data_IF_274818506107
#
_entry.id   IF_274818506107
#
_cell.length_a   1.000
_cell.length_b   1.000
_cell.length_c   1.000
_cell.angle_alpha   90.00
_cell.angle_beta   90.00
_cell.angle_gamma   90.00
#
_symmetry.space_group_name_H-M   'P 1'
#
loop_
_entity.id
_entity.type
_entity.pdbx_description
1 polymer ?
#
# COMPACT_ATOMS: atom_id res chain seq x y z
N UNK A 1 -50.07 -19.15 23.07
CA UNK A 1 -49.05 -18.60 24.28
C UNK A 1 -47.70 -19.23 23.48
N UNK A 2 -47.37 -20.37 23.20
CA UNK A 2 -46.53 -20.96 23.08
C UNK A 2 -45.76 -20.62 21.11
N UNK A 3 -46.59 -20.67 20.60
CA UNK A 3 -46.30 -19.89 19.27
C UNK A 3 -46.15 -18.44 18.99
N UNK A 4 -46.58 -17.78 19.91
CA UNK A 4 -46.12 -16.13 20.19
C UNK A 4 -44.64 -16.00 21.06
N UNK A 5 -44.40 -16.83 21.72
CA UNK A 5 -42.96 -16.71 22.32
C UNK A 5 -41.89 -17.17 20.97
N UNK A 6 -42.18 -18.21 19.99
CA UNK A 6 -41.36 -18.72 18.75
C UNK A 6 -41.28 -17.24 17.76
N UNK A 7 -42.27 -16.95 17.91
CA UNK A 7 -42.41 -15.51 16.72
C UNK A 7 -41.51 -14.68 17.17
N UNK A 8 -41.03 -14.19 18.45
CA UNK A 8 -40.46 -13.12 18.95
C UNK A 8 -39.01 -13.21 18.62
N UNK A 9 -39.23 -15.14 19.47
CA UNK A 9 -37.95 -15.63 19.19
C UNK A 9 -36.90 -15.67 18.07
N UNK A 10 -37.88 -15.60 16.98
CA UNK A 10 -37.42 -15.69 15.43
C UNK A 10 -37.40 -14.34 15.03
N UNK A 11 -38.11 -13.74 15.27
CA UNK A 11 -37.89 -12.10 15.38
C UNK A 11 -36.43 -11.79 15.96
N UNK A 12 -36.37 -11.88 16.80
CA UNK A 12 -35.22 -11.49 17.85
C UNK A 12 -34.08 -11.77 16.99
N UNK A 13 -33.90 -13.28 16.73
CA UNK A 13 -32.81 -13.73 16.18
C UNK A 13 -32.35 -13.30 14.19
N UNK A 14 -33.99 -12.94 14.06
CA UNK A 14 -33.52 -12.22 12.82
C UNK A 14 -33.15 -10.74 12.88
N UNK A 15 -33.37 -10.08 14.16
CA UNK A 15 -32.78 -8.94 14.27
C UNK A 15 -31.29 -8.49 14.78
N UNK A 16 -30.78 -9.82 15.31
CA UNK A 16 -29.55 -9.79 15.71
C UNK A 16 -28.53 -10.00 14.49
N UNK A 17 -29.36 -11.23 13.21
CA UNK A 17 -28.77 -11.14 12.24
C UNK A 17 -28.52 -9.99 11.19
N UNK A 18 -29.41 -9.36 11.06
CA UNK A 18 -29.53 -8.27 10.42
C UNK A 18 -28.94 -6.63 10.78
N UNK A 19 -28.14 -6.50 11.37
CA UNK A 19 -27.40 -5.16 10.99
C UNK A 19 -25.65 -5.53 11.54
N UNK A 20 -25.14 -6.45 10.53
CA UNK A 20 -23.35 -5.84 11.16
C UNK A 20 -23.38 -4.21 10.50
N UNK A 21 -23.55 -3.61 11.61
CA UNK A 21 -23.27 -1.83 11.62
C UNK A 21 -21.94 -1.95 10.68
N UNK A 22 -21.60 -1.56 9.52
CA UNK A 22 -19.99 -1.46 9.13
C UNK A 22 -19.64 -0.34 10.47
N UNK A 23 -18.95 -0.17 11.41
CA UNK A 23 -18.76 0.49 12.02
C UNK A 23 -17.69 1.50 11.03
N UNK A 24 -17.88 2.37 10.90
CA UNK A 24 -16.84 3.10 9.93
C UNK A 24 -15.51 3.72 10.39
N UNK A 25 -14.49 3.28 10.32
CA UNK A 25 -13.27 3.36 10.21
C UNK A 25 -12.78 5.03 10.27
N UNK A 26 -13.04 5.59 11.14
CA UNK A 26 -12.90 6.94 11.10
C UNK A 26 -11.35 7.79 10.88
N UNK A 27 -10.71 6.75 11.41
CA UNK A 27 -9.09 6.74 11.24
C UNK A 27 -8.57 6.68 10.41
N UNK A 28 -9.07 5.10 9.54
CA UNK A 28 -8.86 5.21 8.36
C UNK A 28 -9.06 5.88 6.90
N UNK A 29 -9.97 6.26 7.04
CA UNK A 29 -10.20 7.40 6.18
C UNK A 29 -9.36 8.61 6.37
N UNK A 30 -9.57 8.70 7.11
CA UNK A 30 -8.30 10.13 7.41
C UNK A 30 -7.03 9.75 6.91
N UNK A 31 -6.33 8.82 7.37
CA UNK A 31 -5.41 8.17 6.66
C UNK A 31 -5.30 8.00 5.49
N UNK A 32 -5.96 7.28 5.34
CA UNK A 32 -6.50 7.10 3.22
C UNK A 32 -6.80 8.77 2.31
N UNK A 33 -7.10 10.04 2.93
CA UNK A 33 -6.61 11.19 2.44
C UNK A 33 -5.46 11.63 2.39
N UNK A 34 -4.44 11.30 3.83
CA UNK A 34 -3.03 11.53 3.68
C UNK A 34 -2.23 10.90 3.02
N UNK A 35 -2.53 9.55 2.19
CA UNK A 35 -1.92 8.64 1.52
C UNK A 35 -2.23 9.40 -0.11
N UNK A 36 -3.37 9.14 -0.62
CA UNK A 36 -3.52 10.66 -1.60
C UNK A 36 -3.18 11.49 -1.84
N UNK A 37 -3.31 12.25 -0.94
CA UNK A 37 -2.37 13.75 -0.95
C UNK A 37 -0.63 13.14 -1.10
N UNK A 38 -0.03 12.54 -0.36
CA UNK A 38 1.17 12.15 -0.79
C UNK A 38 1.88 11.52 -1.75
N UNK A 39 0.94 10.62 -2.86
CA UNK A 39 0.66 10.38 -3.96
C UNK A 39 0.47 11.42 -5.60
N UNK A 40 -0.24 12.37 -4.58
CA UNK A 40 -0.56 13.64 -5.69
C UNK A 40 0.97 14.46 -5.57
N UNK A 41 0.90 14.69 -4.22
CA UNK A 41 2.37 15.37 -4.14
C UNK A 41 3.45 14.48 -5.44
N UNK A 42 3.58 13.18 -5.04
CA UNK A 42 4.27 12.58 -5.68
C UNK A 42 4.43 12.39 -7.43
N UNK A 43 3.31 12.63 -7.83
CA UNK A 43 2.66 12.76 -9.01
C UNK A 43 2.84 13.90 -9.85
N UNK A 44 2.54 15.18 -9.31
CA UNK A 44 2.76 16.41 -9.78
C UNK A 44 4.27 16.73 -10.14
N UNK A 45 5.40 15.97 -9.43
CA UNK A 45 6.99 16.01 -9.45
C UNK A 45 7.34 17.37 -8.39
N UNK A 46 6.14 17.62 -7.62
CA UNK A 46 7.03 18.78 -6.36
C UNK A 46 7.56 18.30 -5.58
N UNK A 47 8.37 17.26 -5.24
CA UNK A 47 8.97 16.42 -4.59
C UNK A 47 10.48 16.78 -5.55
N UNK A 48 10.97 17.11 -6.73
CA UNK A 48 11.90 16.76 -7.90
C UNK A 48 11.92 18.52 -7.37
N UNK A 49 10.73 19.36 -7.49
CA UNK A 49 11.40 20.60 -7.60
C UNK A 49 12.01 21.07 -5.71
N UNK A 50 12.13 20.18 -5.33
CA UNK A 50 12.76 20.55 -3.82
C UNK A 50 14.64 20.21 -4.02
N UNK A 51 14.75 19.52 -4.82
CA UNK A 51 16.41 19.26 -4.94
C UNK A 51 16.92 20.41 -5.05
N UNK A 52 16.71 21.45 -5.75
CA UNK A 52 17.22 22.98 -6.34
C UNK A 52 17.20 23.59 -5.03
N UNK A 53 16.48 23.34 -4.23
CA UNK A 53 16.37 24.55 -2.93
C UNK A 53 17.26 23.82 -1.30
N UNK A 54 18.70 22.84 -1.78
CA UNK A 54 19.57 22.64 -1.89
C UNK A 54 19.49 22.32 0.18
N UNK A 55 19.04 21.14 0.20
CA UNK A 55 18.59 20.75 1.59
C UNK A 55 20.15 19.41 1.70
N UNK A 56 20.79 20.58 1.76
CA UNK A 56 22.89 20.02 1.70
C UNK A 56 23.17 18.42 2.26
N UNK A 57 22.46 18.41 3.19
CA UNK A 57 22.33 16.83 4.10
C UNK A 57 21.77 15.70 3.53
N UNK A 58 20.89 15.64 2.37
CA UNK A 58 20.26 14.69 1.97
C UNK A 58 19.85 14.44 0.55
N UNK A 59 20.52 13.62 0.25
CA UNK A 59 20.20 13.80 -1.71
C UNK A 59 19.00 12.49 -1.20
N UNK A 60 17.73 13.29 -2.12
CA UNK A 60 16.54 12.68 -2.39
C UNK A 60 16.53 11.48 -3.38
N UNK A 61 15.98 10.41 -3.44
CA UNK A 61 15.71 9.38 -4.28
C UNK A 61 15.16 10.44 -5.37
N UNK A 62 14.92 9.60 -6.97
CA UNK A 62 14.64 9.84 -8.13
C UNK A 62 12.59 9.73 -8.22
N UNK A 63 11.88 10.16 -7.15
CA UNK A 63 10.94 10.16 -6.96
C UNK A 63 9.79 11.49 -7.51
N UNK A 64 9.27 10.89 -7.97
CA UNK A 64 7.68 11.18 -9.48
C UNK A 64 9.19 12.15 -10.60
N UNK A 65 8.00 12.80 -11.40
CA UNK A 65 6.23 12.86 -11.87
C UNK A 65 5.85 11.73 -12.13
N UNK A 66 4.48 11.08 -11.52
CA UNK A 66 4.42 9.64 -12.22
C UNK A 66 2.92 10.08 -12.96
N UNK A 67 3.08 9.69 -14.25
CA UNK A 67 2.25 9.89 -15.01
C UNK A 67 0.65 9.21 -15.29
N UNK A 68 0.79 7.96 -14.08
CA UNK A 68 -0.17 6.81 -14.10
C UNK A 68 -0.59 6.79 -12.97
N UNK A 69 -0.38 7.53 -12.13
CA UNK A 69 -0.60 7.09 -10.58
C UNK A 69 -2.50 7.04 -10.27
N UNK A 70 -2.72 6.09 -9.85
CA UNK A 70 -4.22 6.42 -8.94
C UNK A 70 -4.51 6.77 -8.19
N UNK A 71 -5.39 7.97 -7.93
CA UNK A 71 -6.13 7.48 -6.41
C UNK A 71 -6.65 6.02 -5.71
N UNK A 72 -6.09 6.31 -4.51
CA UNK A 72 -6.71 5.25 -3.73
C UNK A 72 -7.78 5.78 -3.51
N UNK A 73 -8.44 3.91 -3.33
CA UNK A 73 -9.94 4.17 -2.20
C UNK A 73 -9.70 3.00 -0.91
N UNK A 74 -11.14 3.34 -0.33
CA UNK A 74 -11.05 2.67 0.66
C UNK A 74 -11.26 0.93 0.34
N UNK A 75 -11.31 0.04 1.23
CA UNK A 75 -11.39 -1.38 0.34
C UNK A 75 -11.74 -2.21 1.79
N UNK A 76 -12.56 -2.13 2.03
CA UNK A 76 -13.91 -3.12 3.54
C UNK A 76 -13.19 -4.39 3.13
N UNK A 77 -13.09 -5.32 2.28
CA UNK A 77 -12.22 -6.24 2.14
C UNK A 77 -10.54 -6.45 2.73
N UNK A 78 -9.81 -5.42 2.57
CA UNK A 78 -8.33 -5.48 2.89
C UNK A 78 -8.76 -4.64 4.07
N UNK A 79 -9.64 -4.10 4.78
CA UNK A 79 -9.32 -3.95 6.02
C UNK A 79 -10.19 -4.82 6.99
N UNK A 80 -10.71 -5.39 6.25
CA UNK A 80 -10.95 -7.48 6.94
C UNK A 80 -10.19 -7.98 7.19
N UNK A 81 -9.11 -8.05 6.51
CA UNK A 81 -7.63 -8.61 6.15
C UNK A 81 -6.86 -8.25 7.22
N UNK A 82 -6.56 -6.80 7.20
CA UNK A 82 -5.99 -6.20 8.09
C UNK A 82 -6.55 -6.58 9.38
N UNK A 83 -7.84 -6.71 9.80
CA UNK A 83 -8.19 -6.58 11.21
C UNK A 83 -7.85 -8.10 12.25
N UNK A 84 -7.83 -9.06 10.73
CA UNK A 84 -7.50 -10.65 11.18
C UNK A 84 -6.30 -10.77 11.38
N UNK A 85 -5.04 -10.49 10.67
CA UNK A 85 -4.01 -10.09 10.81
C UNK A 85 -3.39 -9.24 11.86
N UNK A 86 -4.13 -8.48 12.42
CA UNK A 86 -3.62 -7.40 13.58
C UNK A 86 -2.56 -8.02 14.48
N UNK A 87 -3.25 -8.66 15.09
CA UNK A 87 -3.01 -9.88 16.47
C UNK A 87 -1.58 -10.56 16.11
N UNK A 88 -1.07 -10.97 15.11
CA UNK A 88 0.36 -11.52 14.77
C UNK A 88 1.30 -10.19 14.79
N UNK A 89 0.96 -9.08 13.53
CA UNK A 89 1.71 -7.78 14.03
C UNK A 89 2.04 -7.45 15.11
N UNK A 90 1.12 -7.04 16.21
CA UNK A 90 0.93 -6.89 17.17
C UNK A 90 2.02 -7.55 18.47
N UNK A 91 2.29 -8.49 18.23
CA UNK A 91 3.31 -9.29 18.84
C UNK A 91 5.09 -9.03 17.99
N UNK A 92 4.71 -8.36 17.08
CA UNK A 92 6.28 -8.09 16.92
C UNK A 92 6.85 -7.23 17.41
N UNK A 93 8.22 -7.18 17.73
CA UNK A 93 9.57 -6.10 18.15
C UNK A 93 9.77 -4.84 18.03
N UNK A 94 9.57 -4.95 16.44
CA UNK A 94 10.09 -3.98 15.94
C UNK A 94 9.13 -2.47 15.87
N UNK A 95 8.83 -1.68 15.39
CA UNK A 95 8.04 -0.52 15.60
C UNK A 95 7.16 -0.10 14.84
N UNK A 96 8.44 -0.65 13.60
CA UNK A 96 7.18 -0.42 12.01
C UNK A 96 8.10 -1.19 11.04
N UNK A 97 7.54 -1.66 10.05
CA UNK A 97 8.11 -2.73 9.00
C UNK A 97 6.56 -3.10 8.18
N UNK A 98 7.16 -4.28 7.07
CA UNK A 98 6.33 -4.90 6.08
C UNK A 98 5.31 -5.95 6.26
N UNK A 99 4.19 -5.94 5.94
CA UNK A 99 3.22 -6.75 5.60
C UNK A 99 2.64 -7.60 4.39
N UNK A 100 3.28 -9.19 4.39
CA UNK A 100 3.66 -9.60 3.15
C UNK A 100 2.99 -11.04 2.94
N UNK A 101 2.00 -11.24 2.51
CA UNK A 101 1.37 -12.72 1.91
C UNK A 101 1.20 -12.65 0.25
N UNK A 102 1.00 -13.78 0.05
CA UNK A 102 0.63 -14.36 -1.52
C UNK A 102 -0.03 -13.53 -2.20
N UNK A 103 -1.35 -12.81 -1.80
CA UNK A 103 -2.21 -12.08 -2.06
C UNK A 103 -2.05 -10.83 -1.57
N UNK A 104 -0.99 -10.27 -0.59
CA UNK A 104 -1.22 -9.22 -0.23
C UNK A 104 0.49 -8.44 0.14
N UNK A 105 0.36 -7.18 0.58
CA UNK A 105 0.96 -6.14 0.59
C UNK A 105 0.96 -5.20 1.59
N UNK A 106 1.59 -4.91 2.31
CA UNK A 106 1.07 -4.03 3.22
C UNK A 106 2.45 -3.33 4.27
N UNK A 107 2.35 -2.33 5.02
CA UNK A 107 3.15 -1.75 5.81
C UNK A 107 2.22 -1.70 7.34
N UNK A 108 2.91 -1.78 8.35
CA UNK A 108 2.86 -1.29 9.74
C UNK A 108 3.45 -0.30 10.69
N UNK A 109 2.90 0.30 11.52
CA UNK A 109 3.95 1.18 12.26
C UNK A 109 2.82 1.02 14.03
N UNK A 110 3.88 0.94 15.04
CA UNK A 110 3.70 0.51 16.50
C UNK A 110 2.93 1.96 16.51
N UNK A 111 2.68 2.23 17.89
CA UNK A 111 2.56 4.13 18.58
C UNK A 111 1.89 4.44 17.58
N UNK A 112 2.78 5.67 17.37
CA UNK A 112 2.59 7.00 16.64
C UNK A 112 3.81 6.74 15.10
N UNK A 113 2.72 7.43 13.91
CA UNK A 113 3.61 7.38 12.85
C UNK A 113 5.14 8.49 13.04
N UNK A 114 5.32 9.30 14.31
CA UNK A 114 6.40 10.18 14.21
C UNK A 114 7.59 9.48 14.31
N UNK A 115 7.44 7.90 15.97
CA UNK A 115 8.12 7.02 16.17
C UNK A 115 8.72 6.03 14.90
N UNK A 116 8.29 5.49 14.54
CA UNK A 116 8.36 5.13 13.53
C UNK A 116 9.18 5.33 12.36
N UNK A 117 9.21 6.89 12.04
CA UNK A 117 10.10 7.65 11.14
C UNK A 117 11.29 7.58 11.43
N UNK A 118 11.15 7.88 13.13
CA UNK A 118 12.34 8.08 13.49
C UNK A 118 13.53 6.94 13.44
N UNK A 119 12.73 6.00 14.00
CA UNK A 119 13.19 4.05 13.80
C UNK A 119 13.77 4.00 12.53
N UNK A 120 13.01 4.32 11.55
CA UNK A 120 13.44 4.10 9.77
C UNK A 120 14.82 5.13 9.85
N UNK A 121 14.76 6.27 10.15
CA UNK A 121 15.66 6.85 9.95
C UNK A 121 17.20 6.94 10.79
N UNK A 122 16.74 6.31 11.95
CA UNK A 122 18.01 5.65 12.33
C UNK A 122 18.65 4.60 11.84
N UNK A 123 17.87 3.67 11.47
CA UNK A 123 18.05 2.57 10.94
C UNK A 123 19.18 3.26 9.53
N UNK A 124 18.70 4.03 9.18
CA UNK A 124 18.99 4.06 7.49
C UNK A 124 20.24 5.14 7.59
N UNK A 125 20.42 5.88 8.24
CA UNK A 125 21.03 7.44 8.13
C UNK A 125 22.03 7.67 9.36
N UNK A 126 21.64 6.97 10.41
CA UNK A 126 22.47 6.75 12.08
C UNK A 126 21.91 7.92 13.13
N UNK A 127 21.31 8.35 12.38
CA UNK A 127 20.74 9.88 13.14
C UNK A 127 19.30 10.24 13.10
N UNK A 128 18.83 10.86 14.42
CA UNK A 128 17.62 11.12 14.83
C UNK A 128 17.06 12.40 13.74
N UNK A 129 15.91 12.00 13.48
CA UNK A 129 15.13 13.13 12.75
C UNK A 129 14.14 14.40 13.37
N UNK A 130 14.65 14.16 14.64
CA UNK A 130 14.00 15.20 15.81
C UNK A 130 13.90 16.53 15.65
N UNK A 131 14.83 17.40 14.66
CA UNK A 131 14.13 18.78 14.47
C UNK A 131 13.87 18.84 13.27
N UNK A 132 13.36 17.65 12.45
CA UNK A 132 12.63 18.12 11.40
C UNK A 132 11.24 17.85 11.62
N UNK A 133 10.42 16.66 12.80
CA UNK A 133 9.54 16.48 13.07
C UNK A 133 9.29 17.44 14.47
N UNK A 134 10.19 18.09 14.84
CA UNK A 134 9.61 19.15 15.66
C UNK A 134 8.91 20.60 14.90
N UNK A 135 9.73 20.71 13.32
CA UNK A 135 9.44 21.76 12.83
C UNK A 135 8.08 21.46 11.75
N UNK A 136 7.95 19.96 11.97
CA UNK A 136 6.54 19.76 11.53
C UNK A 136 5.37 19.58 12.12
N UNK A 137 5.48 19.16 13.71
CA UNK A 137 4.23 19.39 14.56
C UNK A 137 3.77 21.32 14.65
N UNK A 138 4.79 22.13 14.05
CA UNK A 138 4.09 23.43 13.70
C UNK A 138 2.93 23.62 12.73
N UNK A 139 2.93 22.53 11.61
CA UNK A 139 1.97 22.98 10.17
C UNK A 139 0.86 21.64 10.87
N UNK A 140 -0.19 22.22 11.74
CA UNK A 140 -1.62 21.76 11.53
C UNK A 140 -2.01 20.73 10.58
N UNK A 141 -2.55 19.83 10.53
CA UNK A 141 -3.88 18.28 9.45
C UNK A 141 -2.71 18.08 8.22
N UNK A 142 -1.50 18.85 8.32
CA UNK A 142 -0.92 18.58 6.39
C UNK A 142 0.34 17.65 7.40
N UNK A 143 0.72 17.66 8.86
CA UNK A 143 1.81 16.90 9.51
C UNK A 143 1.94 15.56 8.80
N UNK A 144 0.63 14.69 9.19
CA UNK A 144 0.38 13.39 9.05
C UNK A 144 0.93 12.78 7.33
N UNK A 145 0.11 13.86 6.88
CA UNK A 145 0.49 13.54 4.97
C UNK A 145 1.99 13.68 4.72
N UNK A 146 2.76 14.79 5.72
CA UNK A 146 4.41 14.84 5.45
C UNK A 146 4.77 13.62 6.11
N UNK A 147 4.83 13.29 7.21
CA UNK A 147 5.38 12.43 7.90
C UNK A 147 5.17 10.83 7.05
N UNK A 148 4.16 10.89 6.73
CA UNK A 148 4.09 9.52 5.73
C UNK A 148 4.68 9.66 4.33
N UNK A 149 4.96 10.63 3.65
CA UNK A 149 5.65 11.35 2.64
C UNK A 149 7.26 11.48 2.85
N UNK A 150 7.85 11.69 3.86
CA UNK A 150 8.78 11.48 4.46
C UNK A 150 9.55 9.79 4.58
N UNK A 151 8.50 8.89 5.15
CA UNK A 151 8.96 7.81 5.23
C UNK A 151 8.69 6.75 4.44
N UNK A 152 7.71 6.90 3.40
CA UNK A 152 8.05 7.40 1.80
C UNK A 152 9.03 6.97 1.19
N UNK A 153 9.39 8.57 1.59
CA UNK A 153 11.12 8.47 0.89
C UNK A 153 12.09 7.70 1.17
N UNK A 154 11.89 8.02 2.68
CA UNK A 154 13.10 6.95 3.65
C UNK A 154 13.07 5.47 2.99
N UNK A 155 11.73 4.66 2.66
CA UNK A 155 12.14 3.88 2.06
C UNK A 155 12.00 3.26 0.71
N UNK A 156 12.19 4.70 -0.14
CA UNK A 156 12.12 4.75 -1.51
C UNK A 156 13.00 3.38 -2.10
N UNK A 157 12.58 2.14 -2.85
CA UNK A 157 13.74 1.43 -3.55
C UNK A 157 14.69 2.15 -3.93
N UNK A 158 15.80 1.71 -3.79
CA UNK A 158 17.03 2.05 -4.25
C UNK A 158 17.51 1.57 -5.58
N UNK A 159 17.24 0.19 -6.60
CA UNK A 159 16.85 0.08 -7.64
C UNK A 159 15.70 -0.76 -8.32
N UNK A 160 15.72 -0.81 -9.34
CA UNK A 160 14.40 -0.82 -10.33
C UNK A 160 14.89 -2.11 -11.23
N UNK A 161 14.09 -3.28 -11.46
CA UNK A 161 12.98 -3.45 -11.08
C UNK A 161 13.10 -4.02 -9.90
N UNK A 162 11.86 -3.55 -8.69
CA UNK A 162 11.88 -4.17 -7.41
C UNK A 162 12.04 -5.51 -7.29
N UNK A 163 13.02 -6.01 -6.66
CA UNK A 163 13.07 -7.42 -6.22
C UNK A 163 11.52 -7.93 -5.33
N UNK A 164 11.30 -9.39 -5.77
CA UNK A 164 9.51 -9.29 -5.04
C UNK A 164 9.46 -9.74 -3.47
N UNK A 165 10.83 -10.13 -2.85
CA UNK A 165 11.05 -10.02 -1.63
C UNK A 165 11.28 -8.62 -1.04
N UNK A 166 11.93 -7.40 -1.80
CA UNK A 166 11.74 -6.11 -1.19
C UNK A 166 10.62 -5.73 -0.36
N UNK A 167 11.42 -5.41 0.97
CA UNK A 167 10.70 -4.56 1.83
C UNK A 167 10.63 -3.04 2.18
N UNK A 168 9.59 -2.61 1.22
CA UNK A 168 9.57 -1.02 0.76
C UNK A 168 8.97 -0.34 1.69
N UNK A 169 8.14 -0.91 2.59
CA UNK A 169 7.24 -0.21 4.00
C UNK A 169 5.99 0.41 3.36
N UNK A 170 6.17 1.68 3.64
CA UNK A 170 4.81 2.72 3.31
C UNK A 170 5.13 2.76 1.65
N UNK A 171 6.25 2.82 1.14
CA UNK A 171 6.26 2.89 -0.18
C UNK A 171 5.34 2.02 -1.18
N UNK A 172 5.17 0.81 -0.45
CA UNK A 172 4.18 0.15 -1.30
C UNK A 172 2.99 1.06 -1.39
N UNK A 173 2.64 1.73 -0.66
CA UNK A 173 1.55 2.81 -1.18
C UNK A 173 1.96 3.79 -2.13
N UNK A 174 2.58 3.42 -3.23
CA UNK A 174 3.08 4.39 -3.84
C UNK A 174 2.93 3.78 -5.36
N UNK A 175 2.69 2.47 -5.24
CA UNK A 175 2.63 1.90 -6.87
C UNK A 175 1.28 2.78 -7.34
N UNK A 176 1.33 2.91 -8.71
CA UNK A 176 0.64 3.53 -9.49
C UNK A 176 -1.17 2.82 -9.77
N UNK A 177 -0.60 1.14 -10.32
CA UNK A 177 -1.50 1.17 -10.32
C UNK A 177 -2.61 0.29 -9.16
N UNK A 178 -1.79 0.32 -7.79
CA UNK A 178 -2.44 0.05 -7.04
C UNK A 178 -3.78 0.74 -6.33
N UNK A 179 -4.88 1.07 -6.30
CA UNK A 179 -6.18 1.94 -6.19
C UNK A 179 -6.90 1.74 -4.67
N UNK A 180 -6.34 0.34 -4.52
CA UNK A 180 -7.28 -0.28 -3.20
C UNK A 180 -6.46 -0.28 -1.93
N UNK A 181 -6.87 -0.02 -0.94
CA UNK A 181 -6.27 0.00 0.31
C UNK A 181 -7.09 -0.20 1.83
N UNK A 182 -7.29 -0.81 2.48
CA UNK A 182 -7.68 -0.91 4.01
C UNK A 182 -6.28 -0.54 4.94
N UNK A 183 -7.20 -0.55 6.28
CA UNK A 183 -6.24 -0.54 7.36
C UNK A 183 -7.59 -0.72 8.57
N UNK A 184 -6.39 -1.72 9.74
CA UNK A 184 -6.72 -1.67 11.15
C UNK A 184 -6.36 -1.23 11.85
N UNK A 185 -6.47 -0.72 12.97
CA UNK A 185 -5.90 0.41 14.13
C UNK A 185 -6.18 -0.33 15.80
N UNK A 186 -5.46 -0.51 16.42
CA UNK A 186 -5.53 -0.87 17.61
C UNK A 186 -3.83 -0.04 18.14
N UNK A 187 -3.10 -0.88 19.25
CA UNK A 187 -2.07 -0.41 19.63
C UNK A 187 -1.06 -0.21 18.53
N UNK A 188 -1.32 -1.10 17.26
CA UNK A 188 -0.44 -1.09 16.29
C UNK A 188 -1.98 -0.41 14.68
N UNK A 189 -1.01 -0.13 14.06
CA UNK A 189 -1.67 0.25 12.70
C UNK A 189 -0.93 -0.31 11.18
N UNK A 190 -2.24 -1.53 11.04
CA UNK A 190 -1.82 -2.08 9.70
C UNK A 190 -2.40 -1.40 8.46
N UNK A 191 -1.65 -1.28 7.49
CA UNK A 191 -2.45 -1.15 6.22
C UNK A 191 -2.43 -1.97 5.16
N UNK A 192 -3.21 -2.43 4.78
CA UNK A 192 -2.78 -3.60 3.52
C UNK A 192 -3.68 -3.21 2.07
N UNK A 193 -2.96 -3.47 0.88
CA UNK A 193 -2.70 -3.33 -0.41
C UNK A 193 -2.92 -4.73 -1.28
N UNK A 194 -3.46 -4.84 -2.07
CA UNK A 194 -3.53 -5.89 -2.66
C UNK A 194 -2.12 -6.05 -3.63
N UNK A 195 -1.56 -7.11 -3.23
CA UNK A 195 -0.37 -7.49 -3.95
C UNK A 195 -0.10 -7.70 -5.52
N UNK A 196 0.21 -6.53 -6.31
CA UNK A 196 0.47 -6.31 -7.83
C UNK A 196 2.04 -5.98 -7.97
N UNK A 197 2.69 -6.43 -8.92
CA UNK A 197 4.19 -6.15 -9.18
C UNK A 197 3.77 -5.58 -10.45
N UNK A 198 3.96 -4.21 -10.67
CA UNK A 198 3.99 -3.99 -12.62
C UNK A 198 5.62 -4.16 -12.75
N UNK A 199 5.79 -5.23 -13.09
CA UNK A 199 6.81 -5.31 -14.08
C UNK A 199 7.85 -5.02 -12.82
N UNK A 200 7.76 -4.72 -11.13
CA UNK A 200 8.72 -4.35 -10.29
C UNK A 200 8.75 -2.63 -10.55
N UNK A 201 8.08 -2.23 -10.98
CA UNK A 201 8.23 -0.22 -10.75
C UNK A 201 7.02 0.28 -10.33
N UNK A 202 7.17 1.19 -9.48
CA UNK A 202 6.03 1.58 -8.37
C UNK A 202 5.11 2.41 -9.35
N UNK A 203 5.56 3.47 -10.91
CA UNK A 203 5.14 4.33 -11.85
C UNK A 203 5.68 4.52 -12.97
N UNK A 204 4.84 5.05 -13.72
CA UNK A 204 5.46 5.22 -15.15
C UNK A 204 5.59 6.77 -14.97
N UNK A 205 7.37 7.03 -14.90
CA UNK A 205 7.20 8.18 -15.08
C UNK A 205 7.13 9.06 -16.42
N UNK A 206 6.75 10.10 -15.91
CA UNK A 206 6.37 11.18 -16.83
C UNK A 206 5.44 12.33 -16.27
N UNK A 207 5.02 13.66 -17.22
CA UNK A 207 4.09 14.25 -16.40
C UNK A 207 2.59 13.63 -15.83
N UNK A 208 2.49 14.49 -14.62
CA UNK A 208 0.96 13.51 -13.80
C UNK A 208 0.05 13.39 -15.31
N UNK A 209 -0.76 12.51 -14.99
CA UNK A 209 -2.14 12.20 -15.59
C UNK A 209 -1.65 12.39 -17.25
N UNK A 210 -0.80 11.92 -17.86
CA UNK A 210 -0.75 12.01 -18.93
C UNK A 210 -0.73 10.58 -19.79
N UNK A 211 -0.30 9.33 -19.00
CA UNK A 211 -0.48 7.76 -19.04
C UNK A 211 -1.81 7.26 -17.88
N UNK A 212 -2.68 7.87 -17.53
CA UNK A 212 -4.36 7.53 -17.03
C UNK A 212 -4.50 6.25 -17.89
N UNK A 213 -4.41 5.24 -17.69
CA UNK A 213 -5.32 4.07 -17.96
C UNK A 213 -6.83 4.65 -18.62
N UNK A 214 -7.25 5.08 -18.00
CA UNK A 214 -8.65 5.79 -17.64
C UNK A 214 -8.98 7.03 -18.04
N UNK A 215 -8.83 7.85 -17.05
CA UNK A 215 -9.13 9.41 -17.02
C UNK A 215 -8.53 9.89 -15.53
N UNK A 216 -7.75 11.30 -16.02
CA UNK A 216 -7.95 11.83 -14.99
C UNK A 216 -8.89 12.92 -13.72
N UNK A 217 -8.62 13.10 -13.02
CA UNK A 217 -9.43 13.38 -11.68
C UNK A 217 -9.81 14.94 -12.03
N UNK A 218 -10.38 15.44 -11.81
CA UNK A 218 -10.93 17.09 -11.68
C UNK A 218 -11.40 17.32 -10.52
N UNK A 219 -10.34 18.63 -9.98
CA UNK A 219 -10.45 18.94 -8.92
C UNK A 219 -11.13 20.71 -8.78
N UNK A 220 -12.60 20.45 -7.48
CA UNK A 220 -12.63 22.43 -8.03
C UNK A 220 -11.95 22.56 -7.16
N UNK A 221 -11.55 24.11 -7.02
CA UNK A 221 -10.67 25.09 -6.68
C UNK A 221 -11.62 25.83 -5.80
N UNK A 222 -11.07 26.59 -4.88
CA UNK A 222 -11.84 27.96 -3.90
C UNK A 222 -12.40 28.57 -4.38
N UNK A 223 -12.38 29.09 -5.67
CA UNK A 223 -12.70 30.22 -6.42
C UNK A 223 -13.96 29.85 -7.09
N UNK A 224 -13.88 28.38 -7.48
CA UNK A 224 -14.95 27.73 -8.16
C UNK A 224 -14.21 27.22 -9.69
N UNK A 225 -13.53 27.25 -10.14
CA UNK A 225 -12.84 26.88 -11.25
C UNK A 225 -12.85 25.15 -11.25
N UNK A 226 -12.16 24.58 -11.90
CA UNK A 226 -12.43 23.35 -11.85
C UNK A 226 -11.63 22.96 -12.84
N UNK A 227 -9.89 22.30 -12.58
CA UNK A 227 -8.61 22.31 -12.71
C UNK A 227 -8.83 20.87 -12.99
N UNK A 228 -8.17 19.85 -13.86
CA UNK A 228 -7.45 18.76 -14.18
C UNK A 228 -6.31 18.70 -12.99
N UNK A 229 -6.68 17.46 -12.23
CA UNK A 229 -6.03 16.86 -11.04
C UNK A 229 -4.94 16.39 -11.59
N UNK A 230 -3.89 15.68 -10.42
CA UNK A 230 -3.01 14.80 -10.36
C UNK A 230 -3.02 13.94 -10.53
N UNK A 231 -4.00 13.11 -10.46
CA UNK A 231 -4.05 11.60 -9.39
C UNK A 231 -5.17 10.91 -11.07
N UNK A 232 -5.04 9.87 -11.71
CA UNK A 232 -5.78 9.24 -12.29
C UNK A 232 -7.00 8.88 -11.44
N UNK A 233 -8.30 8.48 -12.53
CA UNK A 233 -9.63 8.23 -11.52
C UNK A 233 -9.60 6.84 -11.76
N UNK A 234 -9.79 5.69 -10.54
CA UNK A 234 -9.65 4.45 -10.66
C UNK A 234 -10.88 3.83 -11.37
N UNK A 235 -10.57 2.43 -11.81
CA UNK A 235 -11.20 2.19 -12.73
C UNK A 235 -12.98 1.85 -11.68
N UNK A 236 -13.77 1.61 -12.75
CA UNK A 236 -15.44 1.32 -12.08
C UNK A 236 -15.17 -0.61 -11.38
N UNK A 237 -15.80 -0.91 -10.25
CA UNK A 237 -15.79 -2.54 -10.03
C UNK A 237 -16.52 -3.13 -11.01
N UNK A 238 -15.81 -3.93 -11.27
CA UNK A 238 -16.43 -5.04 -12.21
C UNK A 238 -16.40 -4.75 -13.74
N UNK A 239 -15.51 -3.53 -14.38
CA UNK A 239 -15.42 -3.18 -15.26
C UNK A 239 -14.11 -4.59 -15.84
N UNK A 240 -14.05 -4.13 -17.26
CA UNK A 240 -12.85 -4.96 -17.80
C UNK A 240 -11.58 -4.48 -17.98
N UNK A 241 -11.53 -3.40 -17.29
CA UNK A 241 -10.03 -2.27 -16.73
C UNK A 241 -9.91 -3.10 -15.26
N UNK A 242 -10.85 -3.20 -14.34
CA UNK A 242 -10.69 -3.33 -13.06
C UNK A 242 -10.88 -5.22 -12.93
N UNK A 243 -11.45 -6.02 -13.81
CA UNK A 243 -11.11 -7.65 -14.45
C UNK A 243 -9.48 -7.62 -14.35
N UNK A 244 -9.16 -7.15 -15.52
CA UNK A 244 -7.56 -7.27 -15.90
C UNK A 244 -6.64 -7.15 -14.87
N UNK A 245 -7.07 -5.54 -14.35
CA UNK A 245 -6.15 -5.48 -13.41
C UNK A 245 -5.51 -6.74 -12.10
N UNK A 246 -7.28 -7.27 -12.19
CA UNK A 246 -7.10 -8.11 -10.61
C UNK A 246 -6.69 -9.37 -11.41
N UNK A 247 -7.10 -10.18 -12.59
CA UNK A 247 -6.50 -11.36 -13.22
C UNK A 247 -5.18 -11.15 -13.15
N UNK A 248 -4.19 -9.71 -13.17
CA UNK A 248 -2.96 -9.86 -14.11
C UNK A 248 -1.85 -10.12 -12.42
N UNK A 249 -2.61 -10.12 -11.45
CA UNK A 249 -2.53 -10.67 -9.61
C UNK A 249 -2.59 -11.77 -9.63
N UNK A 250 -4.09 -12.04 -10.26
CA UNK A 250 -4.17 -13.51 -9.91
C UNK A 250 -3.62 -14.56 -10.78
N UNK A 251 -2.85 -14.03 -12.12
CA UNK A 251 -2.31 -15.08 -13.41
C UNK A 251 -0.56 -14.99 -12.83
N UNK A 252 -0.29 -14.14 -12.14
CA UNK A 252 1.00 -14.69 -11.54
C UNK A 252 0.86 -15.92 -10.78
N UNK A 253 -0.27 -16.01 -9.59
CA UNK A 253 -0.36 -17.00 -8.87
C UNK A 253 -0.19 -18.59 -9.71
N UNK A 254 -1.01 -18.47 -11.15
CA UNK A 254 -0.59 -19.69 -12.13
C UNK A 254 0.61 -19.83 -12.43
N UNK A 255 1.48 -18.84 -12.87
CA UNK A 255 2.96 -18.66 -13.30
C UNK A 255 3.65 -19.26 -11.95
N UNK A 256 3.47 -18.29 -10.76
CA UNK A 256 4.42 -19.36 -9.55
C UNK A 256 3.82 -21.01 -9.68
N UNK A 257 2.86 -20.88 -9.48
CA UNK A 257 2.56 -22.57 -9.42
C UNK A 257 2.91 -23.13 -10.55
N UNK A 258 3.44 -22.76 -11.89
CA UNK A 258 4.21 -23.83 -12.60
C UNK A 258 5.42 -23.62 -12.47
N UNK A 259 6.03 -24.84 -11.81
CA UNK A 259 7.42 -25.21 -11.71
C UNK A 259 7.94 -25.48 -13.01
N UNK A 260 8.92 -24.65 -13.90
CA UNK A 260 9.71 -24.40 -14.90
C UNK A 260 9.97 -25.73 -15.52
N UNK A 261 9.33 -25.98 -16.80
CA UNK A 261 9.58 -27.78 -17.23
C UNK A 261 11.33 -27.86 -17.47
N UNK A 262 11.76 -26.43 -16.99
CA UNK A 262 13.34 -27.30 -16.83
C UNK A 262 13.77 -27.29 -15.06
N UNK A 263 12.80 -26.90 -14.22
CA UNK A 263 13.33 -27.73 -13.14
C UNK A 263 12.87 -28.92 -12.53
N UNK A 264 11.98 -29.48 -13.53
CA UNK A 264 11.89 -31.16 -13.31
C UNK A 264 12.45 -31.49 -14.24
N UNK A 265 12.77 -30.81 -14.99
CA UNK A 265 13.95 -31.92 -15.88
C UNK A 265 15.81 -32.07 -15.24
N UNK A 266 15.84 -30.77 -14.40
CA UNK A 266 17.15 -30.64 -13.45
C UNK A 266 17.14 -32.12 -12.69
N UNK A 267 15.63 -31.60 -11.79
CA UNK A 267 15.69 -32.51 -11.03
C UNK A 267 15.67 -33.82 -11.33
N UNK A 268 15.07 -34.24 -12.12
CA UNK A 268 15.29 -35.79 -12.92
C UNK A 268 16.47 -36.05 -13.14
N UNK A 269 17.53 -35.11 -13.47
CA UNK A 269 18.85 -35.05 -13.81
C UNK A 269 19.90 -35.48 -12.96
N UNK A 270 19.68 -34.63 -11.85
CA UNK A 270 19.92 -34.63 -10.58
C UNK A 270 20.19 -36.10 -9.92
N UNK A 271 18.91 -36.69 -10.13
CA UNK A 271 18.34 -37.75 -9.27
C UNK A 271 18.64 -38.96 -10.16
N UNK A 272 19.04 -38.87 -11.41
CA UNK A 272 19.74 -39.78 -12.58
C UNK A 272 21.44 -40.16 -12.40
N UNK A 273 22.22 -39.31 -12.10
CA UNK A 273 23.33 -38.63 -11.42
C UNK A 273 23.90 -39.71 -10.17
N UNK A 274 22.72 -39.30 -9.49
CA UNK A 274 22.70 -39.80 -7.64
C UNK A 274 22.47 -40.91 -8.21
N UNK A 275 21.55 -41.81 -8.65
CA UNK A 275 21.30 -43.34 -8.76
C UNK A 275 22.71 -43.94 -9.33
N UNK A 276 23.23 -43.44 -10.81
CA UNK A 276 24.47 -44.02 -11.46
C UNK A 276 25.72 -43.86 -10.44
N UNK A 277 25.97 -42.89 -9.51
CA UNK A 277 26.95 -42.77 -8.66
C UNK A 277 26.80 -43.90 -7.12
N UNK A 278 25.67 -44.16 -7.13
CA UNK A 278 25.49 -45.28 -5.84
C UNK A 278 25.61 -46.82 -6.22
N UNK A 279 25.37 -47.14 -7.58
CA UNK A 279 25.05 -48.49 -7.90
C UNK A 279 26.41 -48.88 -8.86
N UNK A 280 27.65 -48.43 -8.51
CA UNK A 280 28.81 -48.98 -9.08
C UNK A 280 30.16 -48.80 -8.02
#
# INVERSE_FOLDING_TARGET
MMRLFVFIAAFLIFVTYGQEQMQINHRGRFFLRNVNEARKILASGLIRQLEPLGLGFITLPPVGPAANMYRMKWSVPMETVANKSLLEISKRKDLCGNYKTSEYSGFYWKYDLVDAVNDVGKRIFGAKFDPILEKLKSFSSAIETLIFLVWAILTYPKSFPIPENAEIGPSEALYAHRYEMGCAFDDVALCILRDTTANGTLYKEGVACTKCPTYCEFVEQADGTIDEGDLCVPPKPGSAEDAGMKLSAEMKEFEDSSSSPVDIIITILVSLTIIFNTVI
#
